data_IF_487573328044
#
_entry.id   IF_487573328044
#
_cell.length_a   1.000
_cell.length_b   1.000
_cell.length_c   1.000
_cell.angle_alpha   90.00
_cell.angle_beta   90.00
_cell.angle_gamma   90.00
#
_symmetry.space_group_name_H-M   'P 1'
#
loop_
_entity.id
_entity.type
_entity.pdbx_description
1 polymer ?
#
# COMPACT_ATOMS: atom_id res chain seq x y z
N UNK A 1 -13.99 18.98 17.98
CA UNK A 1 -13.76 19.91 17.25
C UNK A 1 -12.09 20.79 18.24
N UNK A 2 -11.75 21.43 17.40
CA UNK A 2 -10.67 22.03 17.88
C UNK A 2 -11.17 23.93 17.74
N UNK A 3 -10.66 24.85 18.62
CA UNK A 3 -10.92 26.09 18.62
C UNK A 3 -10.08 26.52 17.12
N UNK A 4 -9.60 25.93 16.09
CA UNK A 4 -9.23 26.38 14.96
C UNK A 4 -10.08 26.14 14.29
N UNK A 5 -11.32 25.42 14.35
CA UNK A 5 -12.22 25.56 13.19
C UNK A 5 -12.82 26.81 13.26
N UNK A 6 -13.48 26.77 14.96
CA UNK A 6 -14.10 28.47 14.73
C UNK A 6 -13.23 29.40 14.66
N UNK A 7 -12.09 29.21 15.15
CA UNK A 7 -10.86 30.99 14.52
C UNK A 7 -11.31 30.61 12.53
N UNK A 8 -11.01 29.94 11.83
CA UNK A 8 -11.78 30.04 10.62
C UNK A 8 -12.96 30.17 10.20
N UNK A 9 -14.28 29.51 10.51
CA UNK A 9 -15.15 29.94 10.62
C UNK A 9 -15.58 31.84 10.77
N UNK A 10 -14.76 32.52 11.79
CA UNK A 10 -14.97 34.25 12.31
C UNK A 10 -14.17 34.90 11.41
N UNK A 11 -13.10 34.13 10.80
CA UNK A 11 -11.77 35.08 10.54
C UNK A 11 -11.38 34.69 8.74
N UNK A 12 -11.53 35.57 7.50
CA UNK A 12 -11.39 35.23 6.07
C UNK A 12 -10.06 34.83 6.31
N UNK A 13 -8.87 35.15 7.14
CA UNK A 13 -7.47 34.64 6.67
C UNK A 13 -7.66 33.45 7.30
N UNK A 14 -8.53 32.60 8.68
CA UNK A 14 -8.75 31.97 9.37
C UNK A 14 -9.03 30.84 8.10
N UNK A 15 -10.08 30.89 7.46
CA UNK A 15 -10.64 30.42 6.34
C UNK A 15 -9.78 30.37 5.16
N UNK A 16 -9.03 30.96 4.56
CA UNK A 16 -8.04 30.76 4.02
C UNK A 16 -6.83 29.95 4.28
N UNK A 17 -6.49 29.98 5.05
CA UNK A 17 -5.09 28.94 5.76
C UNK A 17 -5.85 27.60 5.68
N UNK A 18 -7.02 27.17 6.27
CA UNK A 18 -7.65 26.22 6.19
C UNK A 18 -8.00 25.46 5.01
N UNK A 19 -8.60 26.17 4.14
CA UNK A 19 -8.60 26.06 2.85
C UNK A 19 -7.45 24.96 1.95
N UNK A 20 -6.28 26.03 2.26
CA UNK A 20 -5.12 26.12 1.55
C UNK A 20 -4.39 24.52 2.17
N UNK A 21 -4.49 24.74 3.54
CA UNK A 21 -4.01 23.10 4.26
C UNK A 21 -4.48 22.03 3.80
N UNK A 22 -5.93 21.97 3.35
CA UNK A 22 -6.87 20.58 2.86
C UNK A 22 -6.12 20.58 1.42
N UNK A 23 -6.05 21.40 0.36
CA UNK A 23 -5.61 21.47 -0.86
C UNK A 23 -4.23 21.16 -0.72
N UNK A 24 -3.31 21.85 -0.03
CA UNK A 24 -1.92 20.97 0.42
C UNK A 24 -1.72 19.99 0.51
N UNK A 25 -2.96 19.37 1.82
CA UNK A 25 -2.70 17.93 2.04
C UNK A 25 -3.06 17.17 0.92
N UNK A 26 -4.08 17.45 0.26
CA UNK A 26 -4.69 16.50 -0.71
C UNK A 26 -3.62 16.57 -1.76
N UNK A 27 -3.06 17.47 -2.49
CA UNK A 27 -2.20 17.92 -3.10
C UNK A 27 -0.73 16.61 -2.79
N UNK A 28 -0.45 16.60 -2.19
CA UNK A 28 0.73 15.70 -1.46
C UNK A 28 0.17 14.35 -1.60
N UNK A 29 -1.28 14.12 -0.83
CA UNK A 29 -1.45 12.85 -0.91
C UNK A 29 -1.22 12.13 -2.30
N UNK A 30 -1.88 12.89 -3.35
CA UNK A 30 -1.78 12.78 -4.58
C UNK A 30 -0.68 12.32 -5.16
N UNK A 31 0.13 13.00 -5.11
CA UNK A 31 1.78 13.34 -5.26
C UNK A 31 2.22 11.89 -5.05
N UNK A 32 2.47 11.65 -3.66
CA UNK A 32 2.68 10.49 -3.18
C UNK A 32 2.28 9.23 -3.60
N UNK A 33 1.06 9.12 -4.29
CA UNK A 33 0.30 8.22 -4.86
C UNK A 33 0.33 7.68 -5.85
N UNK A 34 0.69 8.54 -7.23
CA UNK A 34 0.77 9.14 -8.18
C UNK A 34 2.20 8.81 -8.42
N UNK A 35 2.73 9.55 -7.72
CA UNK A 35 4.74 9.65 -8.24
C UNK A 35 5.18 9.43 -9.46
N UNK A 36 4.09 10.52 -10.30
CA UNK A 36 4.82 10.74 -11.83
C UNK A 36 6.13 11.60 -11.88
N UNK A 37 6.28 12.30 -11.01
CA UNK A 37 7.73 12.78 -10.92
C UNK A 37 8.78 12.08 -10.55
N UNK A 38 10.30 12.58 -11.22
CA UNK A 38 11.09 12.46 -10.52
C UNK A 38 11.18 12.37 -9.14
N UNK A 39 11.02 11.70 -8.31
CA UNK A 39 11.07 11.79 -6.91
C UNK A 39 11.85 10.50 -6.09
N UNK A 40 11.39 10.34 -4.81
CA UNK A 40 11.96 9.35 -4.00
C UNK A 40 11.95 8.22 -4.19
N UNK A 41 12.15 6.80 -4.25
CA UNK A 41 12.00 5.59 -4.64
C UNK A 41 10.12 5.17 -4.26
N UNK A 42 9.86 4.71 -5.15
CA UNK A 42 8.48 4.51 -5.38
C UNK A 42 8.26 3.51 -4.28
N UNK A 43 7.22 3.90 -3.47
CA UNK A 43 6.44 2.47 -2.87
C UNK A 43 5.75 1.47 -3.58
N UNK A 44 5.80 0.66 -2.67
CA UNK A 44 5.17 -0.49 -3.49
C UNK A 44 3.74 -0.10 -3.60
N UNK A 45 3.59 -1.28 -4.89
CA UNK A 45 1.48 -0.66 -5.15
C UNK A 45 0.85 -1.08 -4.08
N UNK A 46 1.16 -2.37 -3.11
CA UNK A 46 0.38 -2.72 -1.98
C UNK A 46 0.42 -2.10 -1.19
N UNK A 47 1.73 -1.29 -0.77
CA UNK A 47 1.75 -0.30 0.29
C UNK A 47 0.62 1.12 0.48
N UNK A 48 0.81 1.33 -1.34
CA UNK A 48 -0.36 2.50 -1.57
C UNK A 48 -1.90 2.46 -1.53
N UNK A 49 -2.13 0.68 -1.98
CA UNK A 49 -3.47 0.58 -1.92
C UNK A 49 -3.90 0.52 -0.39
N UNK A 50 -2.94 0.21 0.87
CA UNK A 50 -3.15 -0.03 2.14
C UNK A 50 -3.37 1.65 2.74
N UNK A 51 -2.51 2.37 2.25
CA UNK A 51 -2.56 3.80 2.73
C UNK A 51 -4.21 4.29 1.83
N UNK A 52 -4.21 4.06 1.01
CA UNK A 52 -5.30 4.55 0.45
C UNK A 52 -7.09 4.34 0.80
N UNK A 53 -6.74 3.01 1.26
CA UNK A 53 -8.14 2.06 2.12
C UNK A 53 -7.83 2.74 3.40
N UNK A 54 -6.78 3.18 3.94
CA UNK A 54 -7.09 4.05 5.67
C UNK A 54 -7.38 5.19 5.29
N UNK A 55 -7.07 5.78 4.40
CA UNK A 55 -7.11 7.18 3.97
C UNK A 55 -8.99 7.49 3.85
N UNK A 56 -9.63 6.41 2.72
CA UNK A 56 -11.37 6.03 2.72
C UNK A 56 -11.24 6.19 3.80
N UNK A 57 -11.50 5.28 4.74
CA UNK A 57 -11.54 4.73 5.69
C UNK A 57 -11.91 5.90 6.87
N UNK A 58 -11.30 7.01 7.10
CA UNK A 58 -10.57 7.68 7.73
C UNK A 58 -12.16 8.65 7.28
N UNK A 59 -11.62 9.05 6.12
CA UNK A 59 -12.77 10.07 5.72
C UNK A 59 -14.19 9.56 5.46
N UNK A 60 -14.42 8.18 5.56
CA UNK A 60 -15.74 8.16 5.62
C UNK A 60 -16.38 7.84 6.97
N UNK A 61 -15.41 7.83 7.99
CA UNK A 61 -15.74 7.59 9.71
C UNK A 61 -16.00 8.84 9.58
N UNK A 62 -15.20 10.28 9.17
CA UNK A 62 -15.36 11.48 9.59
C UNK A 62 -17.00 11.99 8.65
N UNK A 63 -17.18 11.63 7.98
CA UNK A 63 -18.22 11.71 6.86
C UNK A 63 -19.79 10.96 8.02
N UNK A 64 -19.71 9.90 8.23
CA UNK A 64 -20.41 9.20 8.87
C UNK A 64 -20.54 10.12 10.52
N UNK A 65 -19.39 10.50 11.73
CA UNK A 65 -19.36 10.93 12.57
C UNK A 65 -20.26 12.23 12.23
N UNK A 66 -20.84 13.26 11.30
CA UNK A 66 -20.98 14.32 11.02
C UNK A 66 -22.93 13.92 10.15
N UNK A 67 -22.53 13.10 10.20
CA UNK A 67 -24.69 12.32 9.42
C UNK A 67 -25.41 11.82 10.73
N UNK A 68 -24.23 11.18 11.54
CA UNK A 68 -25.08 10.49 12.93
C UNK A 68 -25.12 11.55 13.71
N UNK A 69 -24.20 12.14 13.81
CA UNK A 69 -23.74 13.49 15.00
C UNK A 69 -25.01 13.77 15.80
N UNK A 70 -25.13 14.15 17.08
CA UNK A 70 -26.45 14.87 17.24
C UNK A 70 -25.84 16.32 18.24
N UNK A 71 -24.70 16.27 17.99
CA UNK A 71 -24.00 17.47 18.71
C UNK A 71 -23.37 18.79 17.37
N UNK A 72 -24.01 19.80 17.47
CA UNK A 72 -23.96 21.15 16.85
C UNK A 72 -22.04 21.58 16.83
N UNK A 73 -21.43 21.23 15.85
CA UNK A 73 -20.40 21.95 16.00
C UNK A 73 -20.46 24.03 15.67
N UNK A 74 -19.60 24.53 16.10
CA UNK A 74 -19.42 26.13 16.60
C UNK A 74 -20.54 26.42 16.61
N UNK A 75 -21.68 26.35 17.57
CA UNK A 75 -23.14 26.18 17.97
C UNK A 75 -23.42 28.03 18.34
N UNK A 76 -22.05 28.71 18.93
CA UNK A 76 -21.88 30.01 19.15
C UNK A 76 -22.07 30.92 17.72
N UNK A 77 -21.64 30.50 16.83
CA UNK A 77 -21.22 31.30 15.68
C UNK A 77 -22.74 30.73 14.60
N UNK A 78 -23.09 29.50 14.32
CA UNK A 78 -24.25 29.61 13.51
C UNK A 78 -25.35 30.10 14.11
N UNK A 79 -26.04 30.00 15.15
CA UNK A 79 -27.07 30.47 16.10
C UNK A 79 -27.09 32.25 16.15
N UNK A 80 -25.64 32.67 16.65
CA UNK A 80 -25.26 34.23 16.29
C UNK A 80 -25.38 34.73 14.77
N UNK A 81 -25.51 33.85 13.77
CA UNK A 81 -26.13 34.31 12.38
C UNK A 81 -27.16 35.00 11.95
N UNK A 82 -28.36 35.08 12.83
CA UNK A 82 -29.47 35.61 12.62
C UNK A 82 -30.29 35.15 11.18
N UNK A 83 -30.22 34.38 10.48
CA UNK A 83 -30.82 34.04 9.52
C UNK A 83 -32.53 34.90 9.72
N UNK A 84 -32.20 34.93 8.47
CA UNK A 84 -34.16 35.55 8.15
C UNK A 84 -34.96 34.41 7.88
N UNK A 85 -34.29 33.31 7.44
CA UNK A 85 -35.16 31.98 7.59
C UNK A 85 -35.21 30.80 8.52
N UNK A 86 -35.93 30.16 8.93
CA UNK A 86 -35.79 29.02 9.68
C UNK A 86 -34.74 28.00 9.65
N UNK A 87 -33.59 27.59 10.08
CA UNK A 87 -32.96 26.46 9.73
C UNK A 87 -32.80 26.03 10.79
N UNK A 88 -32.69 24.22 10.58
CA UNK A 88 -32.42 23.31 11.75
C UNK A 88 -30.98 23.29 11.60
N UNK A 89 -30.32 23.74 12.57
CA UNK A 89 -29.00 23.97 12.75
C UNK A 89 -27.98 22.36 12.40
N UNK A 90 -28.85 21.42 12.75
CA UNK A 90 -28.44 19.79 13.28
C UNK A 90 -28.40 18.99 11.75
N UNK A 91 -29.95 19.21 11.41
CA UNK A 91 -29.81 18.61 10.08
C UNK A 91 -29.39 19.13 8.94
N UNK A 92 -29.39 20.86 8.81
CA UNK A 92 -28.28 21.05 8.13
C UNK A 92 -27.14 20.77 8.31
N UNK A 93 -26.13 20.53 9.33
CA UNK A 93 -24.88 20.38 9.43
C UNK A 93 -25.00 18.36 9.43
N UNK A 94 -25.90 17.62 9.28
CA UNK A 94 -26.03 15.82 9.39
C UNK A 94 -25.78 16.62 7.09
N UNK A 95 -26.92 16.89 6.37
CA UNK A 95 -26.68 17.05 5.28
C UNK A 95 -25.52 17.48 4.44
N UNK A 96 -24.35 18.37 5.34
CA UNK A 96 -23.28 19.37 5.13
C UNK A 96 -22.45 18.05 4.95
N UNK A 97 -22.52 17.13 6.05
CA UNK A 97 -22.09 15.64 6.58
C UNK A 97 -22.04 14.93 5.23
N UNK A 98 -22.98 14.75 4.72
CA UNK A 98 -23.36 13.38 3.91
C UNK A 98 -23.07 14.25 2.55
N UNK A 99 -22.96 15.71 2.52
CA UNK A 99 -22.62 15.95 0.70
C UNK A 99 -20.93 15.89 0.73
N UNK A 100 -20.19 16.56 1.76
CA UNK A 100 -18.88 16.36 2.29
C UNK A 100 -18.39 15.39 1.58
N UNK A 101 -19.08 13.95 2.23
CA UNK A 101 -18.58 12.67 2.32
C UNK A 101 -19.18 12.01 0.70
N UNK A 102 -20.09 11.82 0.19
CA UNK A 102 -20.09 11.78 -1.09
C UNK A 102 -19.07 12.59 -2.22
N UNK A 103 -19.06 13.91 -2.01
CA UNK A 103 -17.96 14.52 -3.03
C UNK A 103 -16.71 14.07 -2.35
N UNK A 104 -16.12 13.90 -1.49
CA UNK A 104 -14.53 13.88 -1.36
C UNK A 104 -14.40 12.33 -1.42
N UNK A 105 -15.69 11.27 -1.62
CA UNK A 105 -15.05 9.61 -1.67
C UNK A 105 -14.95 9.66 -3.46
N UNK A 106 -15.77 10.56 -4.37
CA UNK A 106 -15.43 10.51 -5.37
C UNK A 106 -13.88 10.53 -6.64
N UNK A 107 -13.29 11.59 -6.16
CA UNK A 107 -11.49 11.88 -6.12
C UNK A 107 -10.93 10.48 -5.86
N UNK A 108 -11.30 10.10 -4.74
CA UNK A 108 -10.58 8.76 -3.86
C UNK A 108 -10.73 7.77 -4.90
N UNK A 109 -11.57 6.85 -5.11
CA UNK A 109 -12.26 6.09 -5.88
C UNK A 109 -11.47 6.02 -7.57
N UNK A 110 -11.49 7.40 -8.03
CA UNK A 110 -11.25 7.84 -9.20
C UNK A 110 -9.09 6.94 -8.72
N UNK A 111 -8.71 7.90 -7.93
CA UNK A 111 -7.37 7.62 -7.63
C UNK A 111 -6.93 6.08 -7.15
N UNK A 112 -7.90 5.66 -6.50
CA UNK A 112 -7.83 4.03 -6.19
C UNK A 112 -7.80 3.03 -7.91
N UNK A 113 -9.03 3.40 -8.78
CA UNK A 113 -8.94 3.25 -10.00
C UNK A 113 -7.21 3.14 -10.77
N UNK A 114 -6.91 4.32 -10.59
CA UNK A 114 -5.96 4.77 -11.66
C UNK A 114 -4.51 4.28 -10.97
N UNK A 115 -4.19 3.98 -9.44
CA UNK A 115 -3.67 3.28 -8.90
C UNK A 115 -3.18 1.98 -9.27
N UNK A 116 -4.84 1.43 -8.82
CA UNK A 116 -4.80 0.02 -9.72
C UNK A 116 -4.56 -0.73 -11.07
N UNK A 117 -5.18 0.39 -11.85
CA UNK A 117 -4.48 -0.03 -13.27
C UNK A 117 -2.70 0.43 -13.54
N UNK A 118 -2.58 1.12 -12.84
CA UNK A 118 -1.40 1.31 -12.99
C UNK A 118 -0.05 0.53 -13.01
N UNK A 119 -0.65 -0.35 -11.59
CA UNK A 119 -0.13 -1.42 -10.97
C UNK A 119 -0.30 -2.97 -12.13
N UNK A 120 -1.13 -3.28 -12.39
CA UNK A 120 -1.89 -4.22 -12.88
C UNK A 120 -0.75 -3.84 -14.98
N UNK A 121 -0.69 -2.78 -15.22
CA UNK A 121 0.36 -2.64 -16.44
C UNK A 121 1.76 -3.01 -15.82
N UNK A 122 2.15 -2.41 -14.69
CA UNK A 122 3.69 -2.37 -14.39
C UNK A 122 4.17 -4.31 -14.28
N UNK A 123 2.33 -4.91 -13.51
CA UNK A 123 2.84 -6.42 -13.07
C UNK A 123 2.79 -7.23 -14.56
N UNK A 124 2.24 -7.36 -15.56
CA UNK A 124 2.15 -7.60 -16.45
C UNK A 124 3.91 -7.83 -17.56
N UNK A 125 4.15 -6.20 -17.23
CA UNK A 125 5.50 -6.53 -17.80
C UNK A 125 6.76 -6.80 -16.91
N UNK A 126 6.65 -6.97 -15.79
CA UNK A 126 7.84 -7.45 -15.01
C UNK A 126 7.32 -9.31 -14.94
N UNK A 127 6.36 -9.68 -15.20
CA UNK A 127 5.75 -10.91 -15.72
C UNK A 127 6.62 -11.21 -16.71
N UNK A 128 6.16 -10.81 -18.09
CA UNK A 128 6.86 -11.19 -19.22
C UNK A 128 8.53 -10.81 -19.10
N UNK A 129 8.64 -9.91 -18.58
CA UNK A 129 9.93 -9.83 -18.35
C UNK A 129 11.03 -11.51 -17.80
N UNK A 130 10.06 -11.53 -16.62
CA UNK A 130 10.59 -12.99 -15.99
C UNK A 130 10.14 -14.26 -16.64
N UNK A 131 9.54 -14.46 -16.94
CA UNK A 131 9.55 -15.15 -17.98
C UNK A 131 10.12 -15.47 -19.64
N UNK A 132 10.21 -14.49 -19.70
CA UNK A 132 11.83 -14.57 -21.07
C UNK A 132 12.97 -14.54 -20.32
N UNK A 133 13.36 -14.22 -19.06
CA UNK A 133 14.42 -14.83 -18.49
C UNK A 133 14.63 -16.37 -18.87
N UNK A 134 13.45 -16.96 -17.71
CA UNK A 134 13.48 -18.04 -17.28
C UNK A 134 13.69 -19.41 -18.46
N UNK A 135 12.71 -18.86 -19.40
CA UNK A 135 13.47 -19.01 -21.14
C UNK A 135 14.19 -19.22 -22.01
N UNK A 136 15.36 -18.27 -21.05
CA UNK A 136 17.08 -18.16 -21.55
C UNK A 136 17.55 -19.10 -20.59
N UNK A 137 17.65 -18.94 -19.23
CA UNK A 137 18.04 -19.84 -18.43
C UNK A 137 18.10 -20.77 -17.87
N UNK A 138 16.90 -21.39 -18.99
CA UNK A 138 15.87 -22.67 -17.93
C UNK A 138 16.18 -22.83 -16.71
N UNK A 139 15.37 -21.48 -16.16
CA UNK A 139 14.86 -21.61 -14.63
C UNK A 139 15.68 -21.65 -13.99
N UNK A 140 16.85 -21.34 -14.00
CA UNK A 140 17.53 -20.80 -13.09
C UNK A 140 17.90 -20.53 -11.67
N UNK A 141 17.13 -19.86 -11.46
CA UNK A 141 16.18 -18.90 -10.27
C UNK A 141 15.57 -20.41 -9.42
N UNK A 142 14.44 -20.77 -10.22
CA UNK A 142 13.31 -21.48 -9.16
C UNK A 142 14.68 -22.77 -8.90
N UNK A 143 15.57 -23.53 -10.02
CA UNK A 143 16.85 -24.35 -9.34
C UNK A 143 17.04 -24.16 -8.52
N UNK A 144 17.44 -23.01 -8.35
CA UNK A 144 18.71 -22.25 -7.09
C UNK A 144 17.88 -22.31 -5.89
N UNK A 145 16.83 -21.46 -5.47
CA UNK A 145 15.77 -21.45 -4.77
C UNK A 145 15.07 -22.75 -4.21
N UNK A 146 14.96 -24.20 -4.88
CA UNK A 146 14.90 -25.04 -4.57
C UNK A 146 15.97 -25.71 -3.82
N UNK A 147 16.71 -25.93 -4.41
CA UNK A 147 18.44 -26.23 -3.66
C UNK A 147 18.63 -25.69 -2.47
N UNK A 148 18.38 -23.91 -2.33
CA UNK A 148 18.43 -23.57 -1.13
C UNK A 148 16.82 -24.20 0.11
N UNK A 149 15.84 -24.72 -0.05
CA UNK A 149 15.16 -25.28 0.37
C UNK A 149 15.58 -26.62 0.24
N UNK A 150 16.32 -27.33 -0.15
CA UNK A 150 16.41 -28.37 -0.03
C UNK A 150 17.41 -28.48 0.86
N UNK A 151 18.68 -27.72 1.13
CA UNK A 151 19.80 -27.13 2.08
C UNK A 151 18.81 -27.11 3.73
N UNK A 152 17.97 -26.41 3.99
CA UNK A 152 17.01 -26.27 4.84
C UNK A 152 16.09 -27.16 5.77
N UNK A 153 15.80 -28.06 4.71
CA UNK A 153 15.11 -29.28 5.16
C UNK A 153 15.77 -30.22 5.43
N UNK A 154 16.98 -30.33 5.23
CA UNK A 154 17.83 -31.52 5.53
C UNK A 154 17.92 -32.57 4.25
N UNK A 155 16.73 -32.40 3.43
CA UNK A 155 16.46 -33.67 1.96
C UNK A 155 17.87 -33.62 1.05
N UNK A 156 18.22 -34.53 1.07
CA UNK A 156 19.02 -34.64 -0.07
C UNK A 156 18.50 -34.35 -1.45
N UNK A 157 19.52 -33.31 -2.53
CA UNK A 157 18.88 -32.94 -3.58
C UNK A 157 19.07 -34.00 -4.35
N UNK A 158 17.55 -34.48 -5.21
CA UNK A 158 16.99 -35.96 -6.11
C UNK A 158 18.09 -35.52 -7.52
N UNK A 159 19.06 -34.41 -7.56
CA UNK A 159 19.68 -34.58 -9.35
C UNK A 159 21.13 -34.63 -9.02
N UNK A 160 21.27 -34.88 -7.52
CA UNK A 160 22.86 -35.14 -7.40
C UNK A 160 22.78 -36.69 -7.99
N UNK A 161 23.60 -37.42 -8.64
CA UNK A 161 24.00 -39.04 -8.80
C UNK A 161 24.52 -39.11 -7.45
N UNK A 162 23.78 -40.10 -6.85
CA UNK A 162 24.01 -40.79 -5.82
C UNK A 162 25.69 -41.62 -6.01
N UNK A 163 26.99 -41.05 -5.53
CA UNK A 163 27.63 -41.41 -5.16
C UNK A 163 28.30 -43.07 -5.34
N UNK A 164 28.43 -43.64 -6.33
CA UNK A 164 28.94 -45.10 -5.64
C UNK A 164 29.55 -45.48 -4.62
N UNK A 165 29.60 -46.08 -3.44
CA UNK A 165 30.16 -46.26 -2.54
C UNK A 165 31.21 -46.81 -3.67
N UNK A 166 32.43 -46.10 -3.21
CA UNK A 166 33.97 -46.51 -3.74
C UNK A 166 34.28 -47.74 -2.89
N UNK A 167 34.30 -49.44 -3.22
CA UNK A 167 34.33 -50.34 -2.60
C UNK A 167 36.02 -50.34 -2.54
N UNK A 168 36.47 -49.70 -1.38
CA UNK A 168 38.21 -50.02 -1.45
C UNK A 168 38.47 -51.20 -1.19
N UNK A 169 38.53 -52.68 -2.34
CA UNK A 169 39.10 -53.57 -2.17
C UNK A 169 40.49 -54.03 -1.89
N UNK A 170 40.48 -54.42 -0.23
CA UNK A 170 42.17 -54.35 0.43
C UNK A 170 42.99 -55.20 -0.34
N UNK A 171 43.95 -54.21 -0.47
CA UNK A 171 45.15 -54.97 -1.51
C UNK A 171 45.44 -56.24 -0.63
N UNK A 172 45.45 -57.04 -1.03
CA UNK A 172 46.34 -58.42 -0.32
C UNK A 172 47.91 -58.49 -1.05
N UNK A 173 48.43 -58.00 0.00
CA UNK A 173 50.00 -58.23 -0.43
C UNK A 173 50.57 -60.02 0.04
N UNK A 174 50.99 -60.31 -1.22
CA UNK A 174 51.92 -61.29 -0.94
C UNK A 174 53.36 -60.96 -0.78
N UNK A 175 53.68 -61.97 0.06
CA UNK A 175 55.40 -61.56 0.30
C UNK A 175 56.20 -62.46 -1.09
N UNK A 176 56.54 -62.24 -2.15
CA UNK A 176 57.62 -62.78 -2.79
C UNK A 176 59.12 -63.51 -1.73
N UNK A 177 59.13 -64.79 -1.41
CA UNK A 177 60.58 -65.21 -1.35
C UNK A 177 61.66 -65.22 -2.27
N UNK A 178 62.88 -64.52 -1.67
CA UNK A 178 63.80 -65.32 -3.14
C UNK A 178 65.16 -65.64 -2.15
N UNK A 179 65.26 -66.78 -2.68
CA UNK A 179 65.94 -68.02 -2.02
C UNK A 179 67.56 -67.45 -1.32
N UNK A 180 68.25 -67.96 -0.60
CA UNK A 180 69.34 -69.19 -0.23
C UNK A 180 69.20 -69.98 0.92
#
# INVERSE_FOLDING_TARGET
YSPLFELALRTHTGHVLMTTHFLLAGYLFVWVLVGIDPGPKRWPPSLRLIILFVTISFHAFFGVALTTGTTLLAPTFYKGLHLPWAVDLLADQRNGGAVAWGVGELPTLILALLVTLAWVRTDAAETKRLDRQADRDDDADLKAYNAHLAAISGRPDPTRPASQPTTSQPTTSQPTTPGQ
#
